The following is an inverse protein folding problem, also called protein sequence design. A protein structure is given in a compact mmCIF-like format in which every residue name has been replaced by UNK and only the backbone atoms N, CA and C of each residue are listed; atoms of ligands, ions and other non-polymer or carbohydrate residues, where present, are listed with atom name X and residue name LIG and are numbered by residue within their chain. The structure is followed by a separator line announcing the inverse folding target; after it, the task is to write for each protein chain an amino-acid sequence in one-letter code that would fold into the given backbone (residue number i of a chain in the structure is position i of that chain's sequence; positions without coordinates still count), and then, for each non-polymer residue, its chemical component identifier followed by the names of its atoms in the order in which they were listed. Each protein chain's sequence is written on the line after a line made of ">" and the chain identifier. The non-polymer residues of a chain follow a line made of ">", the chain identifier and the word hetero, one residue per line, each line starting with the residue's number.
data_IF_191547455846
#
_entry.id   IF_191547455846
#
_cell.length_a   1.000
_cell.length_b   1.000
_cell.length_c   1.000
_cell.angle_alpha   90.00
_cell.angle_beta   90.00
_cell.angle_gamma   90.00
#
_symmetry.space_group_name_H-M   'P 1'
#
loop_
_entity.id
_entity.type
_entity.pdbx_description
1 polymer ?
#
# COMPACT_ATOMS: atom_id res chain seq x y z
N UNK A 1 7.13 -4.52 13.46
CA UNK A 1 5.86 -5.20 12.92
C UNK A 1 5.05 -5.65 14.08
N UNK A 2 6.15 -6.67 15.27
CA UNK A 2 5.80 -7.46 16.18
C UNK A 2 4.79 -6.69 17.24
N UNK A 3 4.91 -5.41 17.50
CA UNK A 3 3.88 -4.68 18.80
C UNK A 3 2.52 -4.66 17.96
N UNK A 4 2.83 -4.33 16.98
CA UNK A 4 1.19 -4.04 16.09
C UNK A 4 0.09 -5.28 15.98
N UNK A 5 1.62 -6.88 15.62
CA UNK A 5 1.02 -8.18 15.62
C UNK A 5 0.65 -8.66 16.92
N UNK A 6 0.96 -8.62 17.70
CA UNK A 6 0.94 -8.87 19.22
C UNK A 6 -0.61 -7.79 19.45
N UNK A 7 -0.58 -6.96 19.47
CA UNK A 7 -2.49 -6.09 19.58
C UNK A 7 -3.27 -6.40 18.72
N UNK A 8 -3.05 -7.03 17.47
CA UNK A 8 -3.94 -8.01 16.86
C UNK A 8 -4.10 -9.43 17.18
N UNK A 9 -3.70 -9.53 18.48
CA UNK A 9 -3.55 -11.12 18.77
C UNK A 9 -2.60 -11.93 18.70
N UNK A 10 -1.66 -11.71 17.63
CA UNK A 10 -0.70 -12.70 16.95
C UNK A 10 0.55 -12.38 18.77
N UNK A 11 0.60 -13.45 19.33
CA UNK A 11 1.42 -13.17 20.74
C UNK A 11 2.39 -13.74 21.35
N UNK A 12 1.70 -15.53 20.69
CA UNK A 12 2.45 -16.55 20.96
C UNK A 12 3.82 -16.87 19.86
N UNK A 13 4.03 -16.21 18.51
CA UNK A 13 4.56 -15.78 17.30
C UNK A 13 6.36 -15.70 18.18
N UNK A 14 5.67 -15.01 18.96
CA UNK A 14 6.71 -14.39 19.87
C UNK A 14 7.63 -14.16 20.86
N UNK A 15 6.99 -15.91 21.48
CA UNK A 15 7.12 -15.90 22.83
C UNK A 15 8.21 -17.64 22.61
N UNK A 16 9.01 -17.40 23.47
CA UNK A 16 9.78 -18.19 23.43
C UNK A 16 9.08 -19.54 24.67
N UNK A 17 8.17 -19.58 24.60
CA UNK A 17 7.31 -20.16 25.71
C UNK A 17 6.26 -21.21 25.10
N UNK A 18 5.73 -20.27 24.22
CA UNK A 18 4.72 -20.63 23.55
C UNK A 18 4.38 -20.69 22.20
N UNK A 19 5.50 -20.63 21.64
CA UNK A 19 5.76 -20.95 20.00
C UNK A 19 6.01 -21.92 19.59
N UNK A 20 4.91 -22.23 18.99
CA UNK A 20 4.92 -23.52 18.17
C UNK A 20 5.26 -23.55 16.40
N UNK A 21 6.37 -23.98 16.06
CA UNK A 21 7.17 -23.88 14.96
C UNK A 21 7.64 -24.64 14.28
N UNK A 22 7.17 -26.24 15.23
CA UNK A 22 7.66 -27.40 14.51
C UNK A 22 7.35 -27.75 12.99
N UNK A 23 6.22 -26.84 12.20
CA UNK A 23 6.56 -27.25 10.51
C UNK A 23 7.35 -26.37 10.16
N UNK A 24 8.40 -25.72 10.55
CA UNK A 24 9.23 -24.94 10.17
C UNK A 24 10.60 -25.18 10.48
N UNK A 25 10.83 -25.77 11.65
CA UNK A 25 12.02 -26.86 11.95
C UNK A 25 11.74 -27.19 13.79
N UNK A 26 12.48 -28.71 13.62
CA UNK A 26 12.07 -29.41 14.52
C UNK A 26 12.70 -28.82 16.35
N UNK A 27 13.85 -27.93 15.92
CA UNK A 27 14.50 -27.05 16.55
C UNK A 27 12.88 -25.84 17.77
N UNK A 28 13.23 -25.99 19.02
CA UNK A 28 12.26 -24.51 19.58
C UNK A 28 12.80 -23.19 18.96
N UNK A 29 11.94 -22.92 18.10
CA UNK A 29 12.07 -21.60 17.52
C UNK A 29 10.92 -20.38 18.19
N UNK A 30 10.95 -18.99 17.88
CA UNK A 30 10.26 -18.47 18.09
C UNK A 30 10.72 -16.97 17.38
N UNK A 31 9.84 -16.12 17.20
CA UNK A 31 10.25 -14.53 16.33
C UNK A 31 10.53 -13.55 17.10
N UNK A 32 12.16 -13.31 16.61
CA UNK A 32 12.36 -11.88 17.35
C UNK A 32 12.08 -11.06 17.47
N UNK A 33 11.78 -10.44 16.10
CA UNK A 33 10.68 -9.13 15.46
C UNK A 33 10.95 -9.35 14.17
N UNK A 34 9.84 -8.97 13.50
CA UNK A 34 9.62 -8.79 11.85
C UNK A 34 9.31 -7.03 11.73
N UNK A 35 10.36 -6.83 10.49
CA UNK A 35 10.18 -6.00 9.97
C UNK A 35 9.68 -5.46 8.59
N UNK A 36 9.13 -4.50 8.35
CA UNK A 36 8.59 -4.28 7.34
C UNK A 36 8.87 -2.57 6.80
N UNK A 37 9.30 -2.84 5.17
CA UNK A 37 9.41 -1.32 5.17
C UNK A 37 9.08 -1.44 3.68
N UNK A 38 8.44 -0.37 3.19
CA UNK A 38 7.46 0.01 1.96
C UNK A 38 7.73 1.60 1.14
N UNK A 39 8.41 1.39 0.15
CA UNK A 39 8.37 2.37 -0.33
C UNK A 39 7.76 2.77 -1.58
N UNK A 40 7.16 4.08 -2.16
CA UNK A 40 6.41 4.58 -3.36
C UNK A 40 6.81 5.58 -3.79
N UNK A 41 7.34 5.41 -5.15
CA UNK A 41 7.32 6.42 -6.02
C UNK A 41 6.40 6.49 -7.19
N UNK A 42 5.70 8.16 -7.29
CA UNK A 42 4.91 8.49 -7.89
C UNK A 42 5.44 9.61 -8.81
N UNK A 43 5.85 9.21 -9.75
CA UNK A 43 6.05 10.51 -11.09
C UNK A 43 5.01 10.36 -12.65
N UNK A 44 5.56 11.04 -13.52
CA UNK A 44 4.79 11.31 -13.95
C UNK A 44 4.71 10.78 -15.45
N UNK A 45 5.65 9.59 -15.41
CA UNK A 45 6.16 8.44 -16.30
C UNK A 45 5.17 7.56 -16.61
N UNK A 46 3.81 7.04 -16.32
CA UNK A 46 3.02 6.21 -16.30
C UNK A 46 2.02 6.25 -18.12
N UNK A 47 2.57 6.15 -18.65
CA UNK A 47 2.00 6.08 -20.12
C UNK A 47 2.07 6.80 -21.28
N UNK A 48 3.05 7.30 -22.14
CA UNK A 48 3.48 7.52 -23.32
C UNK A 48 3.03 9.07 -23.66
N UNK A 49 3.94 9.90 -23.52
CA UNK A 49 3.44 11.51 -23.09
C UNK A 49 3.56 11.94 -24.76
N UNK A 50 2.37 12.81 -24.86
CA UNK A 50 2.47 13.76 -25.61
C UNK A 50 0.67 14.15 -26.22
N UNK A 51 0.44 12.68 -27.78
CA UNK A 51 -0.32 12.42 -28.12
C UNK A 51 -1.88 12.29 -27.43
N UNK A 52 -1.92 11.55 -26.39
CA UNK A 52 -3.16 11.50 -25.60
C UNK A 52 -3.22 12.87 -24.86
N UNK A 53 -2.23 12.89 -23.90
CA UNK A 53 -2.50 14.17 -23.51
C UNK A 53 -3.14 15.52 -24.19
N UNK A 54 -2.05 15.60 -25.50
CA UNK A 54 -2.79 17.02 -25.83
C UNK A 54 -4.71 16.72 -26.53
N UNK A 55 -4.67 15.70 -27.48
CA UNK A 55 -6.25 15.12 -27.53
C UNK A 55 -7.02 15.37 -26.14
N UNK A 56 -6.68 14.43 -25.20
CA UNK A 56 -7.52 14.72 -23.86
C UNK A 56 -8.00 16.20 -23.86
N UNK A 57 -6.97 17.01 -23.75
CA UNK A 57 -7.04 18.44 -22.97
C UNK A 57 -7.94 18.71 -23.89
N UNK A 58 -7.93 19.30 -25.28
CA UNK A 58 -9.28 19.67 -26.54
C UNK A 58 -10.16 19.19 -25.83
N UNK A 59 -10.78 17.96 -25.62
CA UNK A 59 -12.05 17.46 -25.63
C UNK A 59 -12.52 17.44 -23.74
N UNK A 60 -12.10 17.86 -23.13
CA UNK A 60 -11.79 18.29 -21.44
C UNK A 60 -12.30 20.07 -21.45
N UNK A 61 -11.71 20.66 -22.84
CA UNK A 61 -12.27 21.79 -22.52
C UNK A 61 -13.31 21.98 -23.37
N UNK A 62 -13.79 21.58 -23.81
CA UNK A 62 -15.10 21.29 -24.13
C UNK A 62 -16.68 20.44 -23.29
N UNK A 63 -15.99 19.46 -22.45
CA UNK A 63 -16.71 18.99 -21.34
C UNK A 63 -16.53 19.35 -20.08
N UNK A 64 -15.80 20.22 -19.89
CA UNK A 64 -15.62 21.15 -18.39
C UNK A 64 -16.67 21.18 -17.70
N UNK A 65 -18.01 20.88 -17.94
CA UNK A 65 -19.34 20.51 -16.36
C UNK A 65 -19.43 19.37 -16.95
N UNK A 66 -18.96 18.47 -17.24
CA UNK A 66 -19.26 16.88 -17.31
C UNK A 66 -19.28 16.08 -16.27
N UNK A 67 -17.01 16.52 -15.85
CA UNK A 67 -16.53 16.05 -14.48
C UNK A 67 -15.89 16.66 -13.22
N UNK A 68 -15.80 15.77 -12.17
CA UNK A 68 -15.83 16.52 -11.31
C UNK A 68 -14.17 16.87 -11.25
N UNK A 69 -13.71 17.80 -10.91
CA UNK A 69 -12.63 18.38 -10.87
C UNK A 69 -12.06 17.28 -8.81
N UNK A 70 -11.22 16.50 -8.99
CA UNK A 70 -10.25 16.25 -8.00
C UNK A 70 -8.95 16.58 -7.90
N UNK A 71 -8.91 17.43 -6.81
CA UNK A 71 -7.90 18.01 -6.10
C UNK A 71 -7.42 17.09 -4.79
N UNK A 72 -6.10 16.29 -4.78
CA UNK A 72 -5.15 15.80 -3.48
C UNK A 72 -4.39 16.89 -2.71
N UNK A 73 -5.14 18.03 -2.39
CA UNK A 73 -4.46 19.95 -2.13
C UNK A 73 -4.41 19.46 -0.51
N UNK A 74 -4.81 18.56 0.02
CA UNK A 74 -4.63 18.64 1.78
C UNK A 74 -4.51 16.63 2.03
N UNK A 75 -4.18 16.20 2.97
CA UNK A 75 -3.70 14.88 3.47
C UNK A 75 -4.88 14.16 3.52
N UNK A 76 -4.28 12.90 2.41
CA UNK A 76 -5.21 12.17 1.94
C UNK A 76 -4.64 10.39 1.82
N UNK A 77 -5.47 9.42 1.32
CA UNK A 77 -5.32 8.13 1.79
C UNK A 77 -5.22 7.59 0.49
N UNK A 78 -3.96 6.90 -0.09
CA UNK A 78 -4.10 6.16 -1.26
C UNK A 78 -3.98 4.51 -1.44
N UNK A 79 -4.28 4.12 -1.95
CA UNK A 79 -4.22 2.37 -1.36
C UNK A 79 -3.52 1.69 -3.40
N UNK A 80 -2.62 0.87 -3.36
CA UNK A 80 -2.24 0.51 -4.71
C UNK A 80 -2.79 -0.60 -4.67
N UNK A 81 -3.50 -1.17 -5.87
CA UNK A 81 -4.11 -2.70 -5.84
C UNK A 81 -3.93 -3.27 -6.98
N UNK A 82 -3.78 -4.80 -7.28
CA UNK A 82 -3.73 -5.47 -8.18
C UNK A 82 -4.94 -6.41 -8.31
N UNK A 83 -5.95 -6.71 -9.42
CA UNK A 83 -6.89 -7.16 -9.42
C UNK A 83 -7.73 -7.18 -8.31
N UNK A 84 -8.13 -5.84 -7.50
CA UNK A 84 -9.01 -5.98 -6.53
C UNK A 84 -8.54 -6.00 -4.96
N UNK A 85 -7.33 -6.71 -4.95
CA UNK A 85 -6.13 -7.02 -4.04
C UNK A 85 -5.50 -5.60 -3.38
N UNK A 86 -5.99 -5.01 -2.54
CA UNK A 86 -5.06 -4.31 -1.99
C UNK A 86 -3.31 -5.05 -1.39
N UNK A 87 -2.38 -4.05 -2.45
CA UNK A 87 -1.22 -4.74 -1.78
C UNK A 87 -0.49 -3.47 -1.36
N UNK A 88 -0.90 -2.38 -1.14
CA UNK A 88 -0.24 -1.42 -0.02
C UNK A 88 -1.11 -0.09 -0.03
N UNK A 89 -1.73 0.37 1.33
CA UNK A 89 -1.77 1.23 1.51
C UNK A 89 -1.49 2.10 2.89
N UNK A 90 -1.29 3.79 2.36
CA UNK A 90 -0.59 4.67 2.90
C UNK A 90 -1.58 5.74 2.61
N UNK A 91 -0.88 6.89 3.77
CA UNK A 91 -1.55 8.51 3.86
C UNK A 91 -0.72 9.17 3.54
N UNK A 92 -0.57 10.10 2.72
CA UNK A 92 -0.03 11.40 2.16
C UNK A 92 -0.22 12.53 3.39
N UNK A 93 0.31 13.60 3.70
CA UNK A 93 0.09 14.02 4.63
C UNK A 93 1.04 15.71 4.22
#
# INVERSE_FOLDING_TARGET
>A
MKHMLQKLGVTELFSSDACDLKGVSPDELYVGDVVHQAVIEVDEEGGEPDAVAQEISKRMFTLRNIFPIFRADRPFLYGIFHNHELVLIGQYC
#
